data_IF_992657689973
#
_entry.id   IF_992657689973
#
_cell.length_a   1.000
_cell.length_b   1.000
_cell.length_c   1.000
_cell.angle_alpha   90.00
_cell.angle_beta   90.00
_cell.angle_gamma   90.00
#
_symmetry.space_group_name_H-M   'P 1'
#
loop_
_entity.id
_entity.type
_entity.pdbx_description
1 polymer ?
#
# COMPACT_ATOMS: atom_id res chain seq x y z
N UNK A 1 34.74 -7.82 19.84
CA UNK A 1 33.44 -6.52 19.25
C UNK A 1 32.33 -6.98 19.48
N UNK A 2 31.12 -6.63 20.55
CA UNK A 2 29.93 -7.43 20.53
C UNK A 2 29.41 -7.10 19.45
N UNK A 3 28.61 -8.65 18.95
CA UNK A 3 27.23 -8.44 18.41
C UNK A 3 26.16 -7.69 18.95
N UNK A 4 26.04 -6.68 19.05
CA UNK A 4 24.77 -5.79 19.30
C UNK A 4 23.75 -6.39 18.65
N UNK A 5 22.46 -7.27 19.36
CA UNK A 5 21.11 -7.30 18.85
C UNK A 5 20.73 -5.96 18.03
N UNK A 6 19.74 -5.97 16.87
CA UNK A 6 19.23 -5.21 16.45
C UNK A 6 18.39 -4.48 17.34
N UNK A 7 18.18 -2.70 17.24
CA UNK A 7 17.74 -2.65 18.40
C UNK A 7 16.07 -2.69 17.60
N UNK A 8 15.27 -3.37 19.18
CA UNK A 8 13.74 -3.41 19.25
C UNK A 8 12.97 -2.60 18.79
N UNK A 9 13.39 -1.04 18.63
CA UNK A 9 12.42 -0.08 18.27
C UNK A 9 13.55 0.85 17.26
N UNK A 10 12.80 1.95 16.94
CA UNK A 10 13.86 3.36 16.80
C UNK A 10 13.99 3.95 17.72
N UNK A 11 14.98 5.32 17.76
CA UNK A 11 14.90 5.92 18.53
C UNK A 11 14.03 6.85 19.24
N UNK A 12 14.05 6.82 20.60
CA UNK A 12 12.95 7.50 21.03
C UNK A 12 12.56 9.09 20.12
N UNK A 13 13.42 9.75 19.99
CA UNK A 13 13.60 11.00 19.11
C UNK A 13 12.51 10.73 17.69
N UNK A 14 12.77 9.75 17.22
CA UNK A 14 12.17 9.28 15.83
C UNK A 14 10.61 8.85 16.57
N UNK A 15 10.26 7.94 17.62
CA UNK A 15 9.20 7.43 17.86
C UNK A 15 8.21 8.90 18.32
N UNK A 16 8.93 9.40 18.93
CA UNK A 16 7.69 11.06 19.36
C UNK A 16 7.45 11.95 18.34
N UNK A 17 8.17 12.37 16.82
CA UNK A 17 8.16 12.87 15.85
C UNK A 17 6.92 12.00 15.17
N UNK A 18 7.56 10.84 15.04
CA UNK A 18 6.22 9.95 14.07
C UNK A 18 4.91 9.98 14.83
N UNK A 19 4.84 9.86 16.08
CA UNK A 19 3.55 10.12 16.89
C UNK A 19 2.82 11.16 16.16
N UNK A 20 3.69 12.59 16.27
CA UNK A 20 3.27 13.95 16.76
C UNK A 20 2.74 13.93 15.06
N UNK A 21 3.41 13.64 13.99
CA UNK A 21 3.30 13.74 12.61
C UNK A 21 2.04 12.84 12.15
N UNK A 22 1.91 11.80 12.84
CA UNK A 22 1.06 10.89 12.37
C UNK A 22 -0.64 11.61 13.34
N UNK A 23 -0.19 11.85 14.20
CA UNK A 23 -1.65 12.73 15.19
C UNK A 23 -1.91 13.94 14.99
N UNK A 24 -0.77 14.37 14.76
CA UNK A 24 -1.41 16.05 13.54
C UNK A 24 -1.99 15.84 12.01
N UNK A 25 -1.64 14.98 11.62
CA UNK A 25 -2.17 15.03 10.29
C UNK A 25 -3.23 14.21 10.50
N UNK A 26 -3.62 12.90 11.21
CA UNK A 26 -5.04 12.27 11.52
C UNK A 26 -5.76 13.22 11.77
N UNK A 27 -5.49 14.45 13.23
CA UNK A 27 -6.61 14.93 13.86
C UNK A 27 -6.89 15.82 12.39
N UNK A 28 -6.03 16.78 11.34
CA UNK A 28 -6.50 17.70 11.01
C UNK A 28 -8.02 16.71 9.83
N UNK A 29 -6.76 15.76 9.16
CA UNK A 29 -7.94 14.79 8.44
C UNK A 29 -9.18 14.58 8.95
N UNK A 30 -9.28 14.33 10.14
CA UNK A 30 -10.73 13.76 10.93
C UNK A 30 -11.45 15.08 11.03
N UNK A 31 -10.85 16.48 11.10
CA UNK A 31 -11.64 17.77 11.26
C UNK A 31 -11.78 18.43 9.74
N UNK A 32 -11.04 18.08 9.08
CA UNK A 32 -11.48 18.42 7.72
C UNK A 32 -12.65 17.49 7.13
N UNK A 33 -12.41 15.96 7.12
CA UNK A 33 -13.57 14.92 6.68
C UNK A 33 -14.90 15.04 7.79
N UNK A 34 -15.16 15.47 8.85
CA UNK A 34 -16.11 15.18 10.12
C UNK A 34 -16.48 17.03 10.02
N UNK A 35 -15.54 17.82 9.98
CA UNK A 35 -16.09 19.45 10.07
C UNK A 35 -16.45 20.35 9.19
N UNK A 36 -15.83 20.30 8.03
CA UNK A 36 -16.40 20.71 6.11
C UNK A 36 -16.52 20.18 4.91
N UNK A 37 -16.62 18.46 5.60
CA UNK A 37 -17.32 17.60 4.72
C UNK A 37 -18.29 16.97 5.53
N UNK A 38 -19.01 15.91 4.57
CA UNK A 38 -20.14 15.06 4.74
C UNK A 38 -19.25 13.59 4.93
N UNK A 39 -18.89 12.97 6.05
CA UNK A 39 -18.35 11.84 5.90
C UNK A 39 -19.62 11.02 6.14
N UNK A 40 -19.42 9.68 5.39
CA UNK A 40 -20.40 8.57 5.26
C UNK A 40 -19.36 7.07 5.52
N UNK A 41 -19.49 6.62 6.58
CA UNK A 41 -18.57 5.44 6.71
C UNK A 41 -19.80 3.94 6.90
N UNK A 42 -19.10 2.98 6.03
CA UNK A 42 -20.03 1.70 6.12
C UNK A 42 -18.92 0.92 6.92
N UNK A 43 -18.83 0.13 7.61
CA UNK A 43 -18.48 -1.21 7.74
C UNK A 43 -17.17 -0.94 8.62
N UNK A 44 -17.27 0.19 9.34
CA UNK A 44 -16.14 1.08 10.50
C UNK A 44 -15.80 -0.25 11.51
N UNK A 45 -16.70 -1.05 11.98
CA UNK A 45 -16.59 -1.55 13.47
C UNK A 45 -15.61 -2.45 13.36
N UNK A 46 -15.14 -3.81 12.01
CA UNK A 46 -14.85 -4.22 12.01
C UNK A 46 -13.52 -3.85 11.67
N UNK A 47 -12.57 -2.93 11.26
CA UNK A 47 -11.44 -2.26 10.81
C UNK A 47 -11.32 -1.34 12.80
N UNK A 48 -12.43 -1.19 13.29
CA UNK A 48 -11.87 -0.81 14.70
C UNK A 48 -11.95 -2.28 15.64
N UNK A 49 -12.51 -3.01 15.86
CA UNK A 49 -12.47 -4.48 16.34
C UNK A 49 -10.67 -4.82 15.93
N UNK A 50 -10.02 -5.41 14.59
CA UNK A 50 -9.29 -5.31 14.45
C UNK A 50 -7.98 -4.65 15.31
N UNK A 51 -8.24 -3.14 15.11
CA UNK A 51 -6.87 -2.61 15.75
C UNK A 51 -7.51 -2.41 17.06
N UNK A 52 -8.12 -2.84 17.57
CA UNK A 52 -8.05 -2.88 19.15
C UNK A 52 -7.85 -3.90 19.56
N UNK A 53 -8.69 -4.96 19.08
CA UNK A 53 -7.89 -6.73 19.42
C UNK A 53 -5.89 -6.66 18.96
N UNK A 54 -5.45 -6.33 17.89
CA UNK A 54 -3.86 -6.15 17.81
C UNK A 54 -3.45 -5.33 18.14
N UNK A 55 -3.70 -4.16 19.51
CA UNK A 55 -3.12 -3.58 20.72
C UNK A 55 -3.13 -4.01 22.02
N UNK A 56 -4.76 -5.11 21.99
CA UNK A 56 -4.70 -5.67 23.36
C UNK A 56 -4.14 -7.33 23.46
N UNK A 57 -4.11 -7.83 22.29
CA UNK A 57 -3.57 -9.38 22.35
C UNK A 57 -2.44 -9.45 21.71
N UNK A 58 -2.06 -8.23 20.85
CA UNK A 58 -0.43 -8.30 20.36
C UNK A 58 -1.07 -8.54 18.80
N UNK A 59 0.03 -8.36 18.14
CA UNK A 59 -0.24 -8.62 16.85
C UNK A 59 0.66 -10.08 16.15
N UNK A 60 -0.12 -10.90 15.91
CA UNK A 60 -0.10 -12.48 15.97
C UNK A 60 0.53 -12.47 14.30
N UNK A 61 -0.55 -11.55 13.07
CA UNK A 61 0.11 -11.65 11.64
C UNK A 61 -0.54 -10.15 11.35
N UNK A 62 0.16 -10.07 10.06
CA UNK A 62 0.13 -8.28 9.25
C UNK A 62 -1.58 -8.38 9.33
N UNK A 63 -2.08 -6.94 9.15
CA UNK A 63 -3.37 -6.49 8.64
C UNK A 63 -2.76 -5.93 7.28
N UNK A 64 -3.78 -5.67 5.68
CA UNK A 64 -3.26 -5.52 4.71
C UNK A 64 -4.92 -5.00 4.28
N UNK A 65 -4.84 -3.78 4.12
CA UNK A 65 -6.28 -2.73 3.96
C UNK A 65 -5.83 -2.45 2.18
N UNK A 66 -6.76 -2.64 1.76
CA UNK A 66 -6.44 -2.57 0.14
C UNK A 66 -8.12 -1.31 -0.03
N UNK A 67 -7.47 -0.30 -0.92
CA UNK A 67 -8.34 0.64 -1.49
C UNK A 67 -8.45 1.10 -2.79
N UNK A 68 -9.75 1.47 -3.94
CA UNK A 68 -9.04 2.28 -5.18
C UNK A 68 -8.74 3.75 -4.74
N UNK A 69 -8.41 4.22 -5.53
CA UNK A 69 -7.24 5.59 -5.18
C UNK A 69 -7.85 6.68 -6.05
N UNK A 70 -8.90 7.34 -5.99
CA UNK A 70 -9.64 8.47 -6.60
C UNK A 70 -9.02 9.88 -6.49
N UNK A 71 -7.91 10.21 -5.59
CA UNK A 71 -7.53 11.50 -4.85
C UNK A 71 -5.90 11.81 -4.54
N UNK A 72 -5.10 12.32 -4.76
CA UNK A 72 -3.79 12.20 -4.54
C UNK A 72 -4.15 12.56 -2.88
N UNK A 73 -4.86 13.32 -2.30
CA UNK A 73 -5.40 13.43 -0.32
C UNK A 73 -5.81 11.75 -0.33
N UNK A 74 -6.10 11.13 -0.92
CA UNK A 74 -6.94 9.94 0.00
C UNK A 74 -5.86 9.65 0.97
N UNK A 75 -4.60 9.24 1.11
CA UNK A 75 -4.25 9.23 2.19
C UNK A 75 -3.56 10.27 2.17
N UNK A 76 -3.53 11.53 3.35
CA UNK A 76 -4.28 10.80 4.78
C UNK A 76 -5.88 11.32 4.90
N UNK A 77 -6.80 11.82 3.89
CA UNK A 77 -7.92 11.98 4.07
C UNK A 77 -9.09 10.72 4.64
N UNK A 78 -8.88 9.96 4.29
CA UNK A 78 -9.46 8.47 4.08
C UNK A 78 -9.35 8.19 5.89
N UNK A 79 -8.27 8.47 6.23
CA UNK A 79 -8.29 8.06 7.81
C UNK A 79 -8.83 9.25 9.04
N UNK A 80 -9.46 9.78 8.63
CA UNK A 80 -9.83 10.73 9.49
C UNK A 80 -11.67 10.01 9.67
N UNK A 81 -11.91 9.15 9.24
CA UNK A 81 -13.05 8.08 9.31
C UNK A 81 -12.52 7.72 11.05
N UNK A 82 -11.20 7.29 11.22
CA UNK A 82 -10.99 6.86 12.31
C UNK A 82 -11.05 7.60 13.97
N UNK A 83 -11.17 7.34 15.23
CA UNK A 83 -11.02 8.09 16.21
C UNK A 83 -10.10 8.87 16.56
N UNK A 84 -9.94 9.98 17.35
CA UNK A 84 -8.68 10.62 17.88
C UNK A 84 -7.43 9.85 18.15
N UNK A 85 -8.25 8.21 19.13
CA UNK A 85 -7.47 7.97 20.15
C UNK A 85 -6.42 6.79 19.47
N UNK A 86 -6.48 6.16 17.82
CA UNK A 86 -6.14 5.72 16.87
C UNK A 86 -4.71 6.39 16.43
N UNK A 87 -4.60 7.64 15.97
CA UNK A 87 -3.69 8.32 15.59
C UNK A 87 -2.38 8.60 16.22
N UNK A 88 -2.03 8.45 17.23
CA UNK A 88 -0.92 8.65 18.32
C UNK A 88 -0.74 7.61 18.08
N UNK A 89 -1.02 5.82 18.03
CA UNK A 89 -0.78 4.72 18.24
C UNK A 89 0.06 4.62 16.87
N UNK A 90 1.46 5.17 16.90
CA UNK A 90 2.13 5.03 15.02
C UNK A 90 2.45 3.16 14.87
N UNK A 91 2.68 2.82 16.55
CA UNK A 91 2.87 1.27 15.84
C UNK A 91 1.69 0.51 15.16
N UNK A 92 0.79 0.70 15.73
CA UNK A 92 -0.08 -0.24 15.58
C UNK A 92 -1.19 0.75 13.76
N UNK A 93 -0.84 1.89 13.63
CA UNK A 93 -1.23 2.56 12.64
C UNK A 93 -0.56 1.83 11.18
N UNK A 94 -1.30 2.07 10.09
CA UNK A 94 -0.89 1.85 8.75
C UNK A 94 0.59 2.44 8.56
N UNK A 95 1.56 1.49 7.43
CA UNK A 95 2.27 2.44 6.62
C UNK A 95 1.30 2.11 5.35
N UNK A 96 2.00 3.23 4.82
CA UNK A 96 1.46 3.54 3.64
C UNK A 96 2.63 3.53 1.96
N UNK A 97 2.32 3.63 1.02
CA UNK A 97 3.27 3.20 -0.18
C UNK A 97 2.97 4.82 -0.56
N UNK A 98 4.22 5.20 -0.91
CA UNK A 98 4.01 6.98 -1.58
C UNK A 98 4.99 7.17 -3.00
N UNK A 99 4.40 7.32 -4.02
CA UNK A 99 5.13 7.88 -5.23
C UNK A 99 6.68 8.86 -4.72
N UNK A 100 8.09 8.44 -5.23
CA UNK A 100 9.07 8.74 -5.13
C UNK A 100 9.09 9.92 -5.00
N UNK A 101 9.04 10.43 -7.28
CA UNK A 101 9.10 11.61 -7.43
C UNK A 101 8.03 12.66 -6.72
N UNK A 102 6.84 12.22 -6.20
CA UNK A 102 6.01 12.97 -5.46
C UNK A 102 6.20 13.58 -4.02
N UNK A 103 6.77 12.14 -3.24
CA UNK A 103 6.68 12.41 -1.38
C UNK A 103 7.97 12.63 -1.04
N UNK A 104 9.14 12.27 -1.93
CA UNK A 104 10.76 12.50 -1.68
C UNK A 104 11.39 13.33 -2.44
N UNK A 105 10.72 14.15 -2.34
CA UNK A 105 11.62 15.01 -3.59
C UNK A 105 12.92 15.85 -2.72
N UNK A 106 12.91 15.94 -1.65
CA UNK A 106 13.98 16.55 -0.77
C UNK A 106 14.25 16.24 0.91
N UNK A 107 15.23 16.22 1.52
CA UNK A 107 14.90 15.73 2.72
C UNK A 107 14.24 15.97 3.63
N UNK A 108 13.70 17.13 3.89
CA UNK A 108 12.22 17.87 4.70
C UNK A 108 11.08 16.98 4.02
N UNK A 109 10.72 16.97 2.91
CA UNK A 109 9.59 16.28 2.23
C UNK A 109 9.77 14.44 2.66
N UNK A 110 10.74 13.90 2.49
CA UNK A 110 11.40 12.34 2.41
C UNK A 110 11.21 12.31 4.25
N UNK A 111 11.82 13.35 5.07
CA UNK A 111 12.10 13.04 6.86
C UNK A 111 10.09 13.11 6.76
N UNK A 112 9.72 14.20 6.43
CA UNK A 112 7.87 13.86 6.89
C UNK A 112 7.28 12.65 6.48
N UNK A 113 7.51 12.37 5.17
CA UNK A 113 6.71 11.11 4.67
C UNK A 113 7.20 9.77 5.22
N UNK A 114 8.39 9.79 5.70
CA UNK A 114 8.96 8.77 6.76
C UNK A 114 8.55 8.81 7.86
N UNK A 115 8.22 9.76 9.04
CA UNK A 115 7.68 9.80 9.71
C UNK A 115 6.74 9.70 9.67
N UNK A 116 5.46 9.91 8.82
CA UNK A 116 4.29 9.14 8.56
C UNK A 116 4.15 7.91 8.14
N UNK A 117 4.86 7.55 8.20
CA UNK A 117 5.00 5.76 8.18
C UNK A 117 4.69 5.84 6.38
N UNK A 118 5.16 6.70 5.73
CA UNK A 118 5.11 6.16 4.24
C UNK A 118 6.48 5.76 3.24
N UNK A 119 6.26 4.01 2.39
CA UNK A 119 7.38 3.93 2.10
C UNK A 119 7.86 4.48 0.63
N UNK A 120 9.23 4.99 0.11
CA UNK A 120 9.66 5.43 -0.97
C UNK A 120 9.28 4.27 -2.13
N UNK A 121 8.23 4.83 -2.87
CA UNK A 121 7.78 3.73 -4.09
C UNK A 121 8.10 4.27 -5.48
N UNK A 122 9.19 3.56 -6.45
CA UNK A 122 9.13 4.26 -7.39
C UNK A 122 8.04 3.51 -8.94
N UNK A 123 7.58 4.22 -9.74
CA UNK A 123 6.68 4.27 -10.71
C UNK A 123 7.56 3.70 -12.07
N UNK A 124 7.67 3.08 -12.51
CA UNK A 124 8.37 2.35 -13.75
C UNK A 124 8.11 3.50 -14.86
N UNK A 125 7.15 4.53 -15.08
CA UNK A 125 7.27 5.68 -16.14
C UNK A 125 8.50 6.41 -15.51
N UNK A 126 8.73 6.88 -13.92
CA UNK A 126 9.50 7.98 -14.17
C UNK A 126 10.90 7.33 -13.40
N UNK A 127 11.20 5.82 -13.59
CA UNK A 127 12.26 5.29 -13.01
C UNK A 127 12.57 4.19 -13.21
N UNK A 128 13.85 3.79 -14.23
CA UNK A 128 13.73 2.48 -14.00
C UNK A 128 14.10 1.41 -12.54
N UNK A 129 14.18 1.92 -11.45
CA UNK A 129 14.40 0.98 -9.99
C UNK A 129 12.79 0.75 -9.97
N UNK A 130 11.21 1.60 -10.41
CA UNK A 130 10.17 1.08 -10.60
C UNK A 130 9.82 -0.71 -10.46
N UNK A 131 8.79 -1.40 -10.46
CA UNK A 131 8.40 -2.31 -11.13
C UNK A 131 7.99 -3.33 -9.48
N UNK A 132 8.21 -4.72 -9.77
CA UNK A 132 7.35 -5.12 -8.80
C UNK A 132 8.46 -6.19 -7.86
N UNK A 133 9.59 -5.57 -8.03
CA UNK A 133 10.75 -6.16 -7.20
C UNK A 133 11.79 -5.22 -6.63
N UNK A 134 11.15 -4.00 -7.10
CA UNK A 134 11.97 -3.24 -6.04
C UNK A 134 12.26 -2.79 -4.82
N UNK A 135 13.02 -2.19 -3.81
CA UNK A 135 13.28 -2.92 -2.21
C UNK A 135 12.51 -2.25 -1.04
N UNK A 136 11.45 -1.43 -2.37
CA UNK A 136 10.25 -0.91 -0.95
C UNK A 136 9.35 -1.57 -1.08
N UNK A 137 9.06 -2.91 -1.84
CA UNK A 137 7.97 -4.47 -1.63
C UNK A 137 8.52 -5.00 -0.95
N UNK A 138 10.02 -5.06 -1.00
CA UNK A 138 10.43 -6.18 -0.14
C UNK A 138 10.13 -5.66 1.35
N UNK A 139 10.36 -4.64 1.10
CA UNK A 139 10.39 -4.08 2.87
C UNK A 139 8.84 -3.99 3.26
N UNK A 140 7.81 -4.03 2.61
CA UNK A 140 6.41 -3.83 2.72
C UNK A 140 6.44 -5.55 3.07
N UNK A 141 6.41 -6.74 2.23
CA UNK A 141 6.19 -8.02 2.62
C UNK A 141 6.69 -8.18 4.17
N UNK A 142 8.05 -7.35 4.90
CA UNK A 142 9.00 -7.69 5.60
C UNK A 142 7.97 -7.20 7.02
N UNK A 143 7.26 -5.68 7.19
CA UNK A 143 6.35 -5.18 7.70
C UNK A 143 4.76 -5.89 8.08
N UNK A 144 4.92 -6.49 6.91
CA UNK A 144 3.14 -7.42 7.01
C UNK A 144 3.47 -8.60 7.67
N UNK A 145 4.89 -9.55 7.72
CA UNK A 145 5.14 -10.76 8.20
C UNK A 145 5.95 -10.40 9.58
N UNK A 146 6.15 -11.99 10.22
CA UNK A 146 6.49 -12.06 11.74
C UNK A 146 7.87 -12.16 11.17
N UNK A 147 8.59 -11.97 12.72
CA UNK A 147 10.03 -12.32 13.13
C UNK A 147 10.83 -13.25 12.02
N UNK A 148 9.83 -14.52 11.35
CA UNK A 148 10.54 -15.61 11.31
C UNK A 148 11.51 -16.12 10.07
N UNK A 149 13.03 -16.58 9.69
CA UNK A 149 13.67 -16.81 8.95
C UNK A 149 12.92 -17.10 7.93
N UNK A 150 11.76 -18.04 7.97
CA UNK A 150 11.36 -18.57 7.09
C UNK A 150 10.69 -17.55 5.83
N UNK A 151 10.05 -16.37 6.48
CA UNK A 151 9.75 -15.26 6.01
C UNK A 151 10.76 -14.02 5.26
N UNK A 152 12.05 -14.48 5.01
CA UNK A 152 13.31 -13.52 4.60
C UNK A 152 13.35 -14.57 3.16
N UNK A 153 13.35 -15.59 3.01
CA UNK A 153 13.71 -16.00 1.59
C UNK A 153 12.13 -15.86 0.73
N UNK A 154 12.43 -14.56 0.92
CA UNK A 154 11.69 -13.90 -0.59
C UNK A 154 12.22 -13.99 -2.25
N UNK A 155 12.03 -13.96 -3.34
CA UNK A 155 12.59 -13.73 -4.44
C UNK A 155 12.97 -12.23 -4.17
N UNK A 156 13.49 -11.46 -3.49
CA UNK A 156 13.53 -10.19 -3.21
C UNK A 156 15.01 -10.31 -2.95
N UNK A 157 15.89 -10.81 -2.75
CA UNK A 157 17.12 -11.34 -2.96
C UNK A 157 17.74 -10.81 -4.03
N UNK A 158 18.16 -9.11 -3.54
CA UNK A 158 18.24 -8.13 -4.83
C UNK A 158 19.78 -8.96 -5.32
N UNK A 159 20.19 -9.12 -6.95
CA UNK A 159 21.38 -9.90 -6.99
C UNK A 159 22.50 -9.20 -6.63
N UNK A 160 22.70 -8.58 -5.47
CA UNK A 160 23.80 -7.96 -4.88
C UNK A 160 24.44 -8.60 -3.81
N UNK A 161 23.67 -9.35 -3.59
CA UNK A 161 23.42 -9.84 -1.79
C UNK A 161 23.55 -11.97 -2.17
N UNK A 162 23.91 -12.32 -3.06
CA UNK A 162 23.02 -13.84 -3.51
C UNK A 162 24.09 -14.44 -2.73
N UNK A 163 23.54 -14.92 -1.23
CA UNK A 163 24.86 -16.02 -0.70
C UNK A 163 23.69 -17.54 -0.36
N UNK A 164 24.32 -18.51 -0.55
CA UNK A 164 23.44 -19.95 -0.86
C UNK A 164 22.92 -20.11 0.05
N UNK A 165 21.86 -20.66 0.47
CA UNK A 165 20.83 -21.30 1.31
C UNK A 165 21.38 -22.25 2.09
N UNK A 166 21.88 -21.40 3.25
CA UNK A 166 22.49 -22.21 4.32
C UNK A 166 21.08 -22.60 5.37
N UNK A 167 21.11 -23.60 5.73
CA UNK A 167 19.97 -24.26 6.91
C UNK A 167 20.15 -24.10 8.10
N UNK A 168 20.94 -22.57 8.61
CA UNK A 168 20.84 -21.92 9.29
C UNK A 168 20.68 -20.50 9.45
N UNK A 169 19.72 -19.43 9.72
CA UNK A 169 19.41 -18.33 9.83
C UNK A 169 20.67 -17.55 9.72
N UNK A 170 20.53 -16.54 8.59
CA UNK A 170 21.92 -15.65 8.88
C UNK A 170 21.64 -14.48 9.68
N UNK A 171 22.80 -15.16 10.85
CA UNK A 171 22.80 -13.95 12.11
C UNK A 171 23.29 -12.63 11.52
N UNK A 172 22.60 -11.99 10.59
CA UNK A 172 23.35 -11.08 10.33
C UNK A 172 22.06 -9.84 11.37
N UNK A 173 22.49 -8.63 11.60
CA UNK A 173 21.12 -7.45 11.79
C UNK A 173 20.80 -7.13 10.28
N UNK A 174 19.41 -6.91 10.46
CA UNK A 174 18.77 -6.31 9.24
C UNK A 174 19.32 -4.92 9.46
N UNK A 175 19.54 -4.67 7.88
CA UNK A 175 20.36 -2.62 8.12
C UNK A 175 19.37 -1.88 8.47
N UNK A 176 19.50 -1.06 9.09
CA UNK A 176 18.66 -0.13 9.74
C UNK A 176 18.32 0.80 8.32
N UNK A 177 18.77 0.85 7.38
CA UNK A 177 18.58 1.48 6.39
C UNK A 177 18.74 0.57 4.86
N UNK A 178 17.93 0.95 4.07
CA UNK A 178 17.78 0.65 2.71
C UNK A 178 17.99 1.53 1.39
N UNK A 179 18.61 0.98 0.43
CA UNK A 179 18.77 1.91 -0.97
C UNK A 179 17.18 1.52 -1.70
N UNK A 180 16.73 2.53 -1.97
CA UNK A 180 15.89 2.43 -3.29
C UNK A 180 16.43 2.43 -4.87
N UNK A 181 17.28 3.50 -4.96
CA UNK A 181 17.94 3.20 -6.30
C UNK A 181 19.63 2.91 -6.14
N UNK A 182 20.51 2.27 -5.01
CA UNK A 182 21.69 2.29 -4.81
C UNK A 182 22.28 3.29 -4.47
N UNK A 183 22.18 4.74 -4.25
CA UNK A 183 22.25 5.77 -3.98
C UNK A 183 21.64 6.83 -2.43
N UNK A 184 20.40 6.64 -2.78
CA UNK A 184 19.55 7.22 -1.28
C UNK A 184 19.96 6.31 -0.05
N UNK A 185 19.06 7.12 0.55
CA UNK A 185 19.14 5.88 2.10
C UNK A 185 17.85 6.29 2.49
N UNK A 186 16.90 5.15 3.11
CA UNK A 186 15.83 5.84 3.57
C UNK A 186 16.19 4.69 5.01
N UNK A 187 15.48 4.69 6.02
CA UNK A 187 14.81 4.20 7.44
C UNK A 187 14.76 2.78 7.12
N UNK A 188 14.80 2.02 7.23
CA UNK A 188 14.22 0.36 7.16
C UNK A 188 13.46 -0.37 7.88
N UNK A 189 12.18 0.07 8.24
CA UNK A 189 11.63 -0.03 9.69
C UNK A 189 11.16 -1.31 9.83
N UNK A 190 11.29 -2.31 8.73
CA UNK A 190 11.37 -3.52 8.93
C UNK A 190 12.27 -4.78 9.48
N UNK A 191 13.50 -3.75 9.61
CA UNK A 191 14.71 -4.10 10.45
C UNK A 191 13.91 -4.32 12.07
N UNK A 192 13.34 -2.99 12.35
CA UNK A 192 12.60 -3.40 13.78
C UNK A 192 11.85 -4.26 14.12
N UNK A 193 11.72 -5.15 15.16
CA UNK A 193 10.62 -6.08 15.86
C UNK A 193 9.42 -5.58 15.80
N UNK A 194 9.41 -4.23 16.33
CA UNK A 194 8.20 -3.80 16.71
C UNK A 194 7.80 -3.28 15.63
N UNK A 195 7.78 -3.27 14.30
CA UNK A 195 7.22 -3.13 12.92
C UNK A 195 6.68 -4.18 12.03
N UNK A 196 7.15 -5.39 13.20
CA UNK A 196 6.71 -6.61 12.14
C UNK A 196 5.17 -7.23 12.06
N UNK A 197 4.19 -7.95 11.68
CA UNK A 197 3.20 -7.99 11.55
C UNK A 197 2.45 -6.11 11.69
N UNK A 198 2.81 -5.50 10.96
CA UNK A 198 2.36 -4.28 10.98
C UNK A 198 1.03 -4.35 10.09
N UNK A 199 0.57 -3.30 9.93
CA UNK A 199 -0.81 -2.47 9.51
C UNK A 199 -0.42 -2.24 8.08
N UNK A 200 -0.27 -2.88 6.80
CA UNK A 200 0.09 -1.97 5.61
C UNK A 200 -1.07 -1.70 4.82
N UNK A 201 -1.13 -0.52 4.04
CA UNK A 201 -2.27 0.22 3.19
C UNK A 201 -1.70 0.52 1.83
N UNK A 202 -2.59 -0.29 0.98
CA UNK A 202 -2.22 -0.30 -0.12
C UNK A 202 -3.28 0.60 -1.10
N UNK A 203 -3.16 1.45 -2.57
CA UNK A 203 -3.85 1.48 -3.65
C UNK A 203 -3.01 0.92 -4.67
N UNK A 204 -3.81 -0.35 -5.15
CA UNK A 204 -2.96 -1.28 -6.21
C UNK A 204 -3.20 -0.50 -7.42
N UNK A 205 -3.88 0.22 -7.74
CA UNK A 205 -4.18 1.06 -8.86
C UNK A 205 -2.84 2.07 -9.07
N UNK A 206 -2.78 2.29 -8.67
CA UNK A 206 -1.02 2.64 -8.24
C UNK A 206 -0.96 4.40 -9.28
N UNK A 207 -2.04 4.87 -9.17
CA UNK A 207 -2.57 6.17 -9.78
C UNK A 207 -3.84 6.75 -9.51
N UNK A 208 -4.12 7.88 -9.31
CA UNK A 208 -5.18 8.38 -8.93
C UNK A 208 -6.18 8.46 -10.28
N UNK A 209 -7.16 7.40 -10.12
CA UNK A 209 -8.08 7.52 -11.30
C UNK A 209 -9.58 7.81 -10.97
N UNK A 210 -9.92 8.66 -11.83
CA UNK A 210 -11.85 9.50 -12.12
C UNK A 210 -12.33 8.97 -12.75
N UNK A 211 -12.92 8.20 -12.27
CA UNK A 211 -14.15 7.58 -13.51
C UNK A 211 -15.59 8.38 -13.44
N UNK A 212 -16.25 8.84 -14.43
CA UNK A 212 -17.46 9.43 -14.14
C UNK A 212 -18.18 8.58 -13.52
N UNK A 213 -18.42 6.88 -13.45
CA UNK A 213 -19.09 6.08 -13.04
C UNK A 213 -18.43 5.34 -11.58
N UNK A 214 -17.46 5.81 -10.84
CA UNK A 214 -16.91 5.24 -10.00
C UNK A 214 -16.19 4.25 -10.31
N UNK A 215 -15.98 3.47 -11.60
CA UNK A 215 -15.62 2.04 -12.02
C UNK A 215 -14.23 2.33 -11.63
N UNK A 216 -13.71 0.98 -11.28
CA UNK A 216 -12.02 0.49 -10.75
C UNK A 216 -10.95 0.08 -12.13
N UNK A 217 -10.24 0.53 -11.70
CA UNK A 217 -8.92 0.11 -12.63
C UNK A 217 -8.35 -1.66 -12.60
N UNK A 218 -7.59 -1.95 -13.26
CA UNK A 218 -7.17 -3.02 -12.96
C UNK A 218 -5.93 -2.77 -11.87
N UNK A 219 -5.86 -3.96 -11.32
CA UNK A 219 -4.55 -4.02 -9.83
C UNK A 219 -3.31 -4.25 -10.47
N UNK A 220 -2.46 -3.52 -9.63
CA UNK A 220 -1.35 -3.82 -9.92
C UNK A 220 -0.65 -5.29 -9.35
N UNK A 221 -0.12 -5.79 -9.78
CA UNK A 221 0.91 -7.51 -9.11
C UNK A 221 1.60 -7.10 -7.82
N UNK A 222 2.05 -5.54 -7.46
CA UNK A 222 2.43 -5.62 -5.79
C UNK A 222 1.66 -5.97 -5.03
N UNK A 223 0.23 -5.99 -4.99
CA UNK A 223 -0.58 -6.08 -3.89
C UNK A 223 -0.75 -7.69 -3.95
N UNK A 224 -0.78 -8.79 -4.86
CA UNK A 224 -0.27 -10.08 -5.24
C UNK A 224 0.74 -10.48 -4.22
N UNK A 225 1.98 -9.88 -4.16
CA UNK A 225 3.02 -10.17 -3.40
C UNK A 225 3.04 -9.88 -2.00
N UNK A 226 2.00 -8.99 -1.75
CA UNK A 226 1.61 -8.75 -0.33
C UNK A 226 1.12 -10.01 0.61
N UNK A 227 0.48 -10.32 -0.26
CA UNK A 227 -0.88 -11.60 0.03
C UNK A 227 0.16 -13.10 -0.01
N UNK A 228 0.59 -13.16 -1.22
CA UNK A 228 1.09 -14.41 -1.90
C UNK A 228 2.96 -14.75 -0.76
N UNK A 229 3.51 -13.74 -0.05
CA UNK A 229 5.46 -13.22 0.29
C UNK A 229 5.07 -13.36 1.71
N UNK A 230 3.84 -13.11 2.15
CA UNK A 230 3.88 -12.51 3.96
C UNK A 230 3.43 -13.91 4.37
N UNK A 231 4.53 -13.72 5.80
CA UNK A 231 3.97 -15.32 6.02
C UNK A 231 4.46 -15.01 7.55
N UNK A 232 3.28 -15.16 9.43
CA UNK A 232 2.03 -15.50 8.57
C UNK A 232 1.34 -14.52 7.01
N UNK A 233 0.34 -15.20 6.84
CA UNK A 233 -0.70 -14.54 5.88
C UNK A 233 -1.44 -13.66 7.02
N UNK A 234 -1.43 -12.34 6.02
CA UNK A 234 -2.14 -10.92 7.02
C UNK A 234 -3.63 -11.40 7.05
N UNK A 235 -4.18 -10.42 7.83
CA UNK A 235 -5.72 -10.08 7.70
C UNK A 235 -5.57 -9.62 6.62
N UNK A 236 -7.16 -9.57 6.10
CA UNK A 236 -7.61 -9.19 4.90
C UNK A 236 -8.75 -8.13 5.06
N UNK A 237 -8.60 -6.47 4.39
CA UNK A 237 -9.55 -6.00 4.58
C UNK A 237 -10.06 -4.90 3.25
N UNK A 238 -10.65 -5.19 2.22
CA UNK A 238 -10.75 -4.36 1.34
C UNK A 238 -11.44 -3.16 1.57
N UNK A 239 -11.59 -1.98 1.14
CA UNK A 239 -12.38 -0.80 1.15
C UNK A 239 -12.42 0.12 -0.34
N UNK A 240 -13.57 0.70 -0.35
CA UNK A 240 -13.81 1.41 -1.55
C UNK A 240 -14.37 3.00 -1.33
N UNK A 241 -13.77 3.84 -1.59
CA UNK A 241 -14.09 5.02 -1.33
C UNK A 241 -14.16 5.85 -2.56
N UNK A 242 -15.39 6.98 -2.48
CA UNK A 242 -16.03 7.96 -3.35
C UNK A 242 -16.17 9.12 -2.59
N UNK A 243 -15.52 10.02 -3.40
CA UNK A 243 -16.04 11.98 -3.01
C UNK A 243 -14.88 12.37 -2.75
N UNK A 244 -13.92 11.59 -2.32
CA UNK A 244 -12.85 12.93 -2.76
C UNK A 244 -11.72 13.04 -3.82
N UNK A 245 -12.48 12.61 -4.94
CA UNK A 245 -11.85 13.39 -6.17
C UNK A 245 -12.61 14.76 -6.23
N UNK A 246 -13.86 14.84 -5.94
CA UNK A 246 -14.65 16.43 -5.66
C UNK A 246 -13.87 16.97 -4.91
N UNK A 247 -13.04 16.56 -3.56
CA UNK A 247 -12.25 17.52 -3.05
C UNK A 247 -11.10 18.07 -3.90
N UNK A 248 -10.20 16.82 -4.49
CA UNK A 248 -9.15 17.23 -5.27
C UNK A 248 -9.72 16.73 -6.68
N UNK A 249 -10.45 17.55 -7.35
CA UNK A 249 -10.42 17.24 -9.02
C UNK A 249 -9.40 17.02 -9.66
N UNK A 250 -9.43 16.43 -10.49
CA UNK A 250 -7.98 16.58 -11.69
C UNK A 250 -7.67 17.33 -12.32
N UNK A 251 -8.90 18.14 -12.73
CA UNK A 251 -9.77 18.98 -14.04
C UNK A 251 -9.36 20.55 -13.02
N UNK A 252 -9.14 20.54 -12.02
CA UNK A 252 -9.45 21.60 -10.80
C UNK A 252 -8.64 23.06 -11.58
N UNK A 253 -9.73 24.13 -11.26
CA UNK A 253 -8.86 25.22 -11.86
C UNK A 253 -7.93 25.65 -10.77
N UNK A 254 -7.87 27.28 -10.70
CA UNK A 254 -7.23 27.89 -9.46
C UNK A 254 -7.93 28.39 -8.45
N UNK A 255 -7.85 28.06 -6.87
CA UNK A 255 -6.59 27.79 -6.41
C UNK A 255 -6.26 26.22 -6.32
N UNK A 256 -5.20 25.23 -7.42
CA UNK A 256 -5.01 24.29 -7.48
C UNK A 256 -4.36 23.51 -6.32
N UNK A 257 -4.05 23.82 -5.62
CA UNK A 257 -3.31 23.95 -4.41
C UNK A 257 -4.08 23.29 -3.08
N UNK A 258 -5.29 23.86 -3.32
CA UNK A 258 -6.35 23.77 -2.02
C UNK A 258 -7.23 23.12 -2.25
N UNK A 259 -7.71 21.98 -0.88
CA UNK A 259 -8.72 20.98 -0.77
C UNK A 259 -10.38 21.87 -0.81
N UNK A 260 -11.44 21.13 -1.49
CA UNK A 260 -12.66 21.60 -1.58
C UNK A 260 -13.42 21.16 -0.53
N UNK A 261 -14.36 21.73 0.12
CA UNK A 261 -15.29 21.82 1.40
C UNK A 261 -16.45 21.31 0.88
N UNK A 262 -17.21 21.59 1.66
CA UNK A 262 -19.10 20.74 1.28
C UNK A 262 -19.34 19.85 0.44
N UNK A 263 -18.28 18.96 0.51
CA UNK A 263 -18.58 17.38 -0.47
C UNK A 263 -18.84 16.44 0.55
N UNK A 264 -19.77 15.13 -0.32
CA UNK A 264 -20.22 14.42 0.92
C UNK A 264 -18.91 13.05 0.28
N UNK A 265 -17.83 12.30 1.42
CA UNK A 265 -17.07 11.39 1.04
C UNK A 265 -17.51 10.37 1.81
N UNK A 266 -17.95 8.98 0.78
CA UNK A 266 -18.74 7.98 1.05
C UNK A 266 -17.16 6.72 1.35
N UNK A 267 -16.70 6.27 2.35
CA UNK A 267 -16.32 5.02 2.42
C UNK A 267 -16.81 3.72 2.72
N UNK A 268 -16.85 2.69 2.22
CA UNK A 268 -17.44 1.41 2.43
C UNK A 268 -16.15 0.72 2.92
N UNK A 269 -16.15 -0.04 3.68
CA UNK A 269 -15.12 -1.11 4.39
C UNK A 269 -15.70 -2.67 4.69
N UNK A 270 -15.12 -3.48 3.87
CA UNK A 270 -15.15 -5.18 4.53
C UNK A 270 -15.18 -5.50 5.61
N UNK A 271 -15.32 -6.79 5.31
CA UNK A 271 -15.09 -7.36 6.82
C UNK A 271 -14.06 -8.02 7.21
N UNK A 272 -13.32 -8.08 7.73
CA UNK A 272 -12.09 -9.00 7.98
C UNK A 272 -12.20 -10.20 7.70
N UNK A 273 -11.03 -10.82 6.87
CA UNK A 273 -11.15 -12.14 6.45
C UNK A 273 -9.50 -12.48 6.59
N UNK A 274 -9.39 -13.79 6.79
CA UNK A 274 -7.94 -14.49 6.78
C UNK A 274 -7.63 -14.60 5.37
N UNK A 275 -6.59 -14.21 5.16
CA UNK A 275 -5.91 -14.62 3.17
C UNK A 275 -5.56 -15.82 3.25
N UNK A 276 -5.58 -16.82 4.21
CA UNK A 276 -5.16 -18.06 3.95
C UNK A 276 -6.42 -19.34 4.07
N UNK A 277 -7.88 -17.99 4.02
CA UNK A 277 -9.10 -19.10 3.76
C UNK A 277 -9.17 -18.11 2.26
N UNK A 278 -9.45 -16.69 1.84
CA UNK A 278 -9.71 -15.93 0.75
C UNK A 278 -9.12 -16.90 -0.53
N UNK A 279 -7.77 -16.92 -0.07
CA UNK A 279 -6.58 -16.53 -1.14
C UNK A 279 -6.41 -18.36 -0.60
N UNK A 280 -6.89 -19.05 -0.37
CA UNK A 280 -6.53 -20.54 -0.27
C UNK A 280 -5.71 -21.27 -1.10
N UNK A 281 -6.49 -21.52 -2.68
CA UNK A 281 -6.04 -22.08 -3.70
C UNK A 281 -4.29 -21.30 -3.87
N UNK A 282 -4.64 -19.78 -4.45
CA UNK A 282 -3.49 -19.53 -5.01
C UNK A 282 -2.27 -19.14 -3.82
N UNK A 283 -2.57 -19.54 -2.31
CA UNK A 283 -1.48 -19.67 -1.39
C UNK A 283 -1.02 -20.85 -1.22
N UNK A 284 -1.69 -21.64 -1.20
CA UNK A 284 -1.20 -23.51 -1.47
C UNK A 284 -0.31 -23.76 -2.66
N UNK A 285 -1.05 -23.04 -3.82
CA UNK A 285 0.10 -22.97 -5.33
C UNK A 285 1.19 -22.45 -5.20
N UNK A 286 1.55 -21.23 -4.84
CA UNK A 286 2.40 -20.55 -4.64
C UNK A 286 3.41 -21.12 -3.14
N UNK A 287 2.93 -21.73 -1.78
CA UNK A 287 3.65 -22.67 -1.06
C UNK A 287 4.45 -24.12 -2.02
N UNK A 288 3.64 -24.41 -3.20
CA UNK A 288 4.32 -25.65 -3.66
C UNK A 288 5.04 -25.04 -4.50
N UNK A 289 5.23 -24.29 -5.16
CA UNK A 289 5.91 -23.29 -6.04
C UNK A 289 7.35 -22.98 -5.43
N UNK A 290 7.21 -22.61 -4.15
CA UNK A 290 8.61 -22.14 -3.05
C UNK A 290 9.18 -23.47 -3.10
N UNK A 291 8.09 -24.46 -2.51
CA UNK A 291 8.85 -25.71 -2.50
C UNK A 291 10.01 -26.62 -3.47
N UNK A 292 9.70 -25.56 -4.24
CA UNK A 292 10.85 -26.05 -5.60
C UNK A 292 11.90 -25.69 -5.66
N UNK A 293 12.56 -24.29 -4.87
CA UNK A 293 13.43 -23.81 -4.22
C UNK A 293 13.91 -22.97 -5.20
N UNK A 294 13.43 -22.93 -6.50
CA UNK A 294 14.16 -21.90 -7.20
C UNK A 294 13.52 -20.54 -7.35
N UNK A 295 14.35 -19.67 -7.39
CA UNK A 295 14.01 -18.32 -7.37
C UNK A 295 13.64 -17.55 -8.65
N UNK A 296 14.07 -18.12 -9.45
CA UNK A 296 13.74 -17.73 -10.84
C UNK A 296 12.64 -18.06 -11.52
N UNK A 297 11.57 -19.17 -10.75
CA UNK A 297 10.64 -19.72 -10.88
C UNK A 297 9.56 -19.16 -10.09
N UNK A 298 10.05 -18.57 -9.27
CA UNK A 298 9.40 -17.26 -7.93
C UNK A 298 8.94 -16.09 -8.59
N UNK A 299 9.83 -15.57 -9.43
CA UNK A 299 10.30 -14.63 -9.86
C UNK A 299 9.43 -14.30 -11.22
N UNK A 300 9.77 -15.50 -12.25
CA UNK A 300 9.80 -14.86 -13.82
C UNK A 300 9.34 -16.46 -14.25
N UNK A 301 8.46 -17.06 -13.27
CA UNK A 301 7.66 -18.90 -13.72
C UNK A 301 6.53 -18.25 -14.62
N UNK A 302 6.04 -19.11 -15.52
CA UNK A 302 4.79 -18.89 -15.68
C UNK A 302 3.44 -19.11 -14.77
N UNK A 303 3.72 -20.18 -13.75
CA UNK A 303 2.97 -20.28 -12.90
C UNK A 303 3.01 -19.36 -11.83
N UNK A 304 4.56 -18.73 -11.37
CA UNK A 304 4.34 -17.71 -10.15
C UNK A 304 3.43 -16.33 -11.21
N UNK A 305 3.47 -15.73 -12.29
CA UNK A 305 2.67 -15.02 -13.14
C UNK A 305 1.10 -15.11 -13.04
N UNK A 306 1.01 -16.14 -13.28
CA UNK A 306 -0.61 -16.81 -13.34
C UNK A 306 -1.62 -16.35 -11.53
N UNK A 307 -0.39 -16.45 -11.04
CA UNK A 307 -0.99 -16.79 -9.29
C UNK A 307 -0.66 -15.22 -9.14
N UNK A 308 0.03 -14.30 -9.88
CA UNK A 308 0.07 -12.64 -9.64
C UNK A 308 -1.17 -12.40 -10.24
N UNK A 309 -1.46 -12.86 -11.34
CA UNK A 309 -2.49 -12.16 -12.22
C UNK A 309 -4.35 -12.48 -11.34
N UNK A 310 -4.39 -13.70 -11.30
CA UNK A 310 -5.31 -14.42 -10.25
C UNK A 310 -5.23 -13.06 -8.86
N UNK A 311 -4.43 -13.54 -8.30
CA UNK A 311 -4.68 -12.93 -6.72
C UNK A 311 -5.15 -10.72 -6.43
N UNK A 312 -4.11 -10.60 -8.31
CA UNK A 312 -4.95 -8.78 -7.88
C UNK A 312 -6.14 -9.12 -8.88
N UNK A 313 -6.51 -9.58 -9.79
CA UNK A 313 -7.61 -9.87 -10.04
C UNK A 313 -8.87 -9.99 -8.56
N UNK A 314 -8.10 -10.94 -7.68
CA UNK A 314 -9.67 -11.14 -6.92
C UNK A 314 -9.48 -9.75 -5.99
N UNK A 315 -8.50 -9.78 -5.66
CA UNK A 315 -8.57 -8.35 -4.93
C UNK A 315 -9.41 -7.18 -5.41
N UNK A 316 -9.04 -6.87 -6.74
CA UNK A 316 -10.09 -6.28 -7.09
C UNK A 316 -11.22 -6.67 -7.06
N UNK A 317 -11.62 -7.47 -7.18
CA UNK A 317 -13.34 -8.43 -7.21
C UNK A 317 -14.15 -8.14 -5.42
N UNK A 318 -13.11 -7.99 -4.97
CA UNK A 318 -13.65 -7.49 -3.22
C UNK A 318 -13.76 -6.15 -3.17
N UNK A 319 -12.77 -5.46 -3.97
CA UNK A 319 -13.35 -4.33 -3.80
C UNK A 319 -14.49 -3.75 -4.73
N UNK A 320 -14.93 -4.13 -6.05
CA UNK A 320 -16.16 -4.15 -6.79
C UNK A 320 -17.48 -4.19 -6.17
N UNK A 321 -17.39 -5.62 -4.80
CA UNK A 321 -18.22 -5.97 -4.52
C UNK A 321 -18.48 -4.79 -3.16
N UNK A 322 -17.66 -3.98 -2.93
CA UNK A 322 -18.35 -2.56 -1.84
C UNK A 322 -18.49 -1.54 -2.84
N UNK A 323 -18.27 -1.31 -3.50
CA UNK A 323 -18.10 -0.48 -5.07
C UNK A 323 -19.64 -0.68 -4.98
N UNK A 324 -20.12 -1.84 -5.58
CA UNK A 324 -21.44 -2.25 -5.50
C UNK A 324 -22.39 -1.87 -4.45
N UNK A 325 -22.03 -2.31 -3.17
CA UNK A 325 -22.99 -2.36 -2.24
C UNK A 325 -23.07 -0.54 -1.31
N UNK A 326 -21.93 0.16 -2.13
CA UNK A 326 -22.22 1.57 -1.91
C UNK A 326 -23.26 2.30 -2.61
N UNK A 327 -24.32 1.14 -3.94
CA UNK A 327 -24.77 1.67 -5.11
C UNK A 327 -24.83 1.85 -6.29
N UNK A 328 -23.09 1.69 -6.54
CA UNK A 328 -22.78 2.03 -7.90
C UNK A 328 -23.12 0.55 -8.84
N UNK A 329 -23.35 0.62 -9.83
CA UNK A 329 -24.20 -0.11 -10.75
C UNK A 329 -22.88 -1.44 -10.92
N UNK A 330 -23.32 -2.64 -10.78
CA UNK A 330 -22.00 -3.32 -11.60
C UNK A 330 -21.83 -3.20 -12.82
N UNK A 331 -20.20 -3.76 -12.66
CA UNK A 331 -19.08 -3.43 -14.04
C UNK A 331 -19.69 -4.07 -15.14
N UNK A 332 -20.17 -3.91 -16.26
CA UNK A 332 -20.87 -5.15 -17.22
C UNK A 332 -19.70 -5.43 -17.98
N UNK A 333 -18.63 -4.92 -18.31
CA UNK A 333 -17.51 -5.10 -19.25
C UNK A 333 -16.07 -5.38 -17.69
N UNK A 334 -15.22 -6.92 -18.28
CA UNK A 334 -14.18 -6.90 -17.74
C UNK A 334 -13.05 -6.09 -18.33
N UNK A 335 -13.06 -5.64 -19.43
CA UNK A 335 -11.86 -5.11 -19.85
C UNK A 335 -11.32 -4.01 -19.09
N UNK A 336 -12.02 -3.19 -17.89
CA UNK A 336 -11.44 -2.38 -17.20
C UNK A 336 -10.70 -2.75 -16.19
N UNK A 337 -11.13 -4.09 -15.64
CA UNK A 337 -10.32 -5.13 -15.34
C UNK A 337 -8.81 -5.88 -15.52
N UNK A 338 -8.56 -5.67 -16.84
CA UNK A 338 -7.64 -6.63 -17.56
C UNK A 338 -6.73 -5.30 -17.81
N UNK A 339 -5.26 -5.17 -18.09
CA UNK A 339 -3.70 -4.63 -17.75
C UNK A 339 -3.99 -4.07 -18.74
N UNK A 340 -4.19 -4.96 -20.10
CA UNK A 340 -4.07 -4.76 -21.76
C UNK A 340 -4.78 -3.56 -22.50
N UNK A 341 -5.88 -3.72 -21.23
CA UNK A 341 -7.00 -2.35 -21.77
C UNK A 341 -6.55 -0.93 -21.95
N UNK A 342 -5.37 -0.80 -20.42
CA UNK A 342 -5.33 0.60 -20.30
C UNK A 342 -3.71 0.76 -21.35
N UNK A 343 -3.21 -0.26 -21.68
CA UNK A 343 -1.96 0.06 -22.47
C UNK A 343 -2.62 0.83 -23.37
N UNK A 344 -3.75 1.18 -23.95
CA UNK A 344 -4.28 2.01 -25.01
C UNK A 344 -4.39 3.72 -24.04
N UNK A 345 -4.00 3.83 -22.79
CA UNK A 345 -3.86 5.21 -22.04
C UNK A 345 -2.33 5.87 -23.03
N UNK A 346 -2.65 6.93 -23.23
CA UNK A 346 -1.51 8.06 -23.61
C UNK A 346 -0.28 7.77 -22.59
N UNK A 347 0.66 7.96 -23.19
CA UNK A 347 1.88 8.47 -22.75
C UNK A 347 2.07 9.99 -21.72
N UNK A 348 1.25 10.85 -21.36
CA UNK A 348 0.97 12.19 -21.15
C UNK A 348 0.77 11.98 -19.52
N UNK A 349 1.15 13.31 -19.38
CA UNK A 349 1.15 13.97 -17.64
C UNK A 349 -0.30 14.03 -17.39
N UNK A 350 -1.53 14.50 -18.14
CA UNK A 350 -2.51 14.23 -18.04
C UNK A 350 -3.45 13.86 -18.83
N UNK A 351 -4.53 13.00 -19.13
CA UNK A 351 -5.32 12.69 -20.33
C UNK A 351 -6.65 12.20 -19.66
N UNK A 352 -7.80 12.54 -20.75
CA UNK A 352 -8.76 11.60 -20.81
C UNK A 352 -8.35 10.15 -21.16
N UNK A 353 -8.79 8.87 -20.46
CA UNK A 353 -9.03 7.92 -20.87
C UNK A 353 -9.68 7.31 -21.87
N UNK A 354 -8.97 6.94 -22.72
CA UNK A 354 -9.94 6.15 -23.85
C UNK A 354 -10.74 5.16 -23.43
N UNK A 355 -10.32 4.33 -22.56
CA UNK A 355 -11.02 3.27 -21.97
C UNK A 355 -12.23 3.27 -21.65
N UNK A 356 -12.31 4.57 -20.48
CA UNK A 356 -13.27 4.39 -19.73
C UNK A 356 -13.83 6.18 -19.46
N UNK A 357 -13.15 7.33 -19.88
CA UNK A 357 -13.49 8.49 -20.29
C UNK A 357 -13.12 9.06 -18.85
N UNK A 358 -12.36 8.17 -17.76
CA UNK A 358 -11.56 8.84 -16.11
C UNK A 358 -10.54 9.79 -16.59
N UNK A 359 -10.41 10.44 -16.07
CA UNK A 359 -9.41 11.68 -15.80
C UNK A 359 -8.34 11.16 -14.78
N UNK A 360 -6.64 11.23 -15.63
CA UNK A 360 -5.42 10.29 -15.12
C UNK A 360 -4.72 11.32 -14.67
N UNK A 361 -4.11 11.65 -13.98
CA UNK A 361 -2.89 12.93 -13.57
C UNK A 361 -1.74 11.86 -13.26
N UNK A 362 -0.84 11.16 -14.52
CA UNK A 362 0.40 10.62 -14.16
C UNK A 362 1.37 12.44 -13.90
N UNK A 363 1.62 12.68 -12.31
CA UNK A 363 2.76 13.57 -12.24
C UNK A 363 4.08 12.83 -12.81
N UNK A 364 4.51 13.64 -13.70
CA UNK A 364 6.03 13.36 -14.19
C UNK A 364 6.66 14.54 -14.54
N UNK A 365 8.10 14.66 -14.70
CA UNK A 365 9.00 15.60 -15.40
C UNK A 365 8.08 16.52 -15.91
N UNK A 366 8.09 17.41 -16.29
CA UNK A 366 7.65 18.45 -16.99
C UNK A 366 8.26 18.43 -18.08
N UNK A 367 8.10 18.16 -18.95
CA UNK A 367 8.87 18.05 -20.39
C UNK A 367 9.74 19.57 -20.47
N UNK A 368 11.00 19.69 -20.19
CA UNK A 368 11.76 20.70 -20.46
C UNK A 368 11.79 21.48 -21.53
N UNK A 369 11.37 22.42 -22.12
CA UNK A 369 11.35 23.22 -23.56
C UNK A 369 12.40 23.05 -24.19
#
# INVERSE_FOLDING_TARGET
MSDSDPPAQPSLPWRIASATVMGSVGAFSRVFMNGFNTLEVTGLEGLLGVLDRRKREGRERGLLTVCNHVAVLDDPLIWGMLPMRYFFDAVNMRWGLGAHDICFKNKATSTFFSLGQVLPTHRLWYSPYGGLYQPTMAQAVKLLSGPSPASWSTASDSPLSATPASTRPPAVPQPLFFSTNGVDQFPAPSAYPAYRNAWVHVFPEACCHQSPDSGLRYFKWGVSRLILESDPAPEFIPMFVHGTQHIMAEDRGWPRWAPRIGKTVKIVIGEPTDVDQLFSHQRAAWRKLVAKGDPELLRNGPEATELRISVARRVRDEVEKLRESAGFPAEKDEAPALAETWAKDPLRTKFKSPVDGSLVNRHGPRERP
#
